data_IF_055410890081
#
_entry.id   IF_055410890081
#
_cell.length_a   1.000
_cell.length_b   1.000
_cell.length_c   1.000
_cell.angle_alpha   90.00
_cell.angle_beta   90.00
_cell.angle_gamma   90.00
#
_symmetry.space_group_name_H-M   'P 1'
#
loop_
_entity.id
_entity.type
_entity.pdbx_description
1 polymer ?
#
# COMPACT_ATOMS: atom_id res chain seq x y z
N UNK A 1 1.69 -13.33 -20.37
CA UNK A 1 2.22 -12.22 -20.06
C UNK A 1 1.23 -10.91 -20.09
N UNK A 2 1.10 -10.43 -19.85
CA UNK A 2 -0.01 -8.90 -19.52
C UNK A 2 1.02 -7.64 -19.89
N UNK A 3 0.01 -6.77 -20.88
CA UNK A 3 0.58 -4.85 -20.96
C UNK A 3 -0.62 -4.72 -20.88
N UNK A 4 -0.37 -3.45 -20.50
CA UNK A 4 -1.51 -2.51 -19.56
C UNK A 4 -1.06 -1.39 -20.49
N UNK A 5 -2.01 -0.56 -20.96
CA UNK A 5 -2.19 0.61 -22.07
C UNK A 5 -3.06 1.81 -21.58
N UNK A 6 -2.96 3.09 -20.53
CA UNK A 6 -3.66 3.45 -20.20
C UNK A 6 -3.05 5.16 -20.65
N UNK A 7 -4.29 5.42 -21.00
CA UNK A 7 -4.40 6.94 -21.73
C UNK A 7 -5.80 7.62 -21.29
N UNK A 8 -4.88 8.55 -20.39
CA UNK A 8 -6.22 8.80 -19.35
C UNK A 8 -6.82 8.49 -18.36
N UNK A 9 -8.30 8.30 -19.06
CA UNK A 9 -9.28 7.24 -18.03
C UNK A 9 -9.74 6.26 -18.84
N UNK A 10 -9.04 5.95 -20.00
CA UNK A 10 -9.18 4.72 -20.56
C UNK A 10 -8.06 3.60 -20.53
N UNK A 11 -8.32 2.38 -20.01
CA UNK A 11 -7.09 1.45 -19.75
C UNK A 11 -7.45 -0.15 -20.61
N UNK A 12 -6.84 -0.25 -21.70
CA UNK A 12 -6.67 -1.33 -22.38
C UNK A 12 -5.55 -2.42 -21.87
N UNK A 13 -6.44 -3.60 -21.67
CA UNK A 13 -5.52 -4.51 -21.57
C UNK A 13 -4.88 -5.69 -22.50
N UNK A 14 -4.28 -5.90 -22.75
CA UNK A 14 -4.03 -7.35 -23.67
C UNK A 14 -3.59 -8.10 -22.51
N UNK A 15 -3.45 -9.58 -22.72
CA UNK A 15 -3.12 -10.71 -21.85
C UNK A 15 -2.67 -11.78 -22.89
N UNK A 16 -1.78 -11.95 -23.29
CA UNK A 16 -1.38 -13.36 -24.28
C UNK A 16 -0.50 -14.66 -23.21
N UNK A 17 -0.41 -15.49 -23.59
CA UNK A 17 0.95 -16.68 -23.36
C UNK A 17 2.15 -16.40 -23.90
N UNK A 18 2.99 -16.04 -23.09
CA UNK A 18 4.60 -16.03 -23.45
C UNK A 18 5.60 -17.06 -23.68
N UNK A 19 6.76 -16.35 -24.46
CA UNK A 19 7.65 -17.54 -24.87
C UNK A 19 8.05 -18.05 -23.25
N UNK A 20 8.62 -19.47 -23.43
CA UNK A 20 9.17 -19.75 -22.57
C UNK A 20 11.04 -19.30 -22.26
N UNK A 21 11.49 -18.42 -23.08
CA UNK A 21 12.80 -17.31 -22.98
C UNK A 21 12.33 -16.02 -22.57
N UNK A 22 11.19 -15.88 -21.60
CA UNK A 22 11.15 -14.08 -21.88
C UNK A 22 11.45 -14.15 -20.38
N UNK A 23 12.02 -13.18 -19.88
CA UNK A 23 12.50 -13.60 -18.74
C UNK A 23 11.11 -12.65 -18.01
N UNK A 24 11.09 -13.01 -16.56
CA UNK A 24 9.89 -12.61 -15.57
C UNK A 24 9.96 -11.25 -14.97
N UNK A 25 9.27 -10.54 -15.85
CA UNK A 25 9.33 -9.07 -15.08
C UNK A 25 8.07 -8.25 -15.60
N UNK A 26 8.45 -7.38 -14.66
CA UNK A 26 7.14 -6.15 -14.75
C UNK A 26 8.63 -4.99 -15.07
N UNK A 27 7.54 -4.52 -16.30
CA UNK A 27 8.52 -2.78 -16.80
C UNK A 27 7.33 -1.71 -17.00
N UNK A 28 7.29 -0.81 -17.00
CA UNK A 28 6.38 0.57 -17.26
C UNK A 28 7.50 1.38 -17.28
N UNK A 29 6.92 2.36 -18.53
CA UNK A 29 7.30 3.38 -19.64
C UNK A 29 6.53 4.11 -19.11
N UNK A 30 6.60 5.53 -19.21
CA UNK A 30 5.42 6.66 -19.31
C UNK A 30 5.80 7.64 -19.97
N UNK A 31 5.02 8.59 -20.36
CA UNK A 31 5.14 9.87 -20.87
C UNK A 31 3.71 10.65 -20.16
N UNK A 32 4.41 11.81 -19.52
CA UNK A 32 2.93 12.62 -19.29
C UNK A 32 1.53 11.56 -18.18
N UNK A 33 0.47 12.34 -18.59
CA UNK A 33 -0.47 10.91 -18.04
C UNK A 33 -0.71 9.43 -18.84
N UNK A 34 -0.17 9.28 -19.41
CA UNK A 34 0.11 8.18 -20.10
C UNK A 34 1.49 7.44 -20.04
N UNK A 35 0.87 5.71 -19.36
CA UNK A 35 1.68 5.08 -19.06
C UNK A 35 0.98 3.27 -19.87
N UNK A 36 2.69 3.10 -20.23
CA UNK A 36 2.23 1.61 -20.59
C UNK A 36 2.87 0.19 -19.72
N UNK A 37 2.52 -0.94 -19.05
CA UNK A 37 3.32 -1.70 -18.42
C UNK A 37 3.12 -3.02 -19.17
N UNK A 38 4.32 -3.91 -18.82
CA UNK A 38 3.95 -5.39 -19.74
C UNK A 38 4.57 -5.87 -18.12
N UNK A 39 4.39 -6.69 -18.34
CA UNK A 39 4.43 -8.22 -16.92
C UNK A 39 4.29 -9.73 -17.72
N UNK A 40 6.06 -10.14 -17.55
CA UNK A 40 5.42 -11.58 -17.81
C UNK A 40 5.55 -12.27 -16.67
N UNK A 41 5.04 -13.25 -16.51
CA UNK A 41 4.92 -14.32 -15.30
C UNK A 41 5.21 -15.85 -16.28
N UNK A 42 5.47 -16.68 -15.20
CA UNK A 42 5.61 -17.97 -15.10
C UNK A 42 4.81 -19.16 -14.50
N UNK A 43 3.70 -18.92 -13.74
CA UNK A 43 2.70 -19.90 -13.45
C UNK A 43 1.40 -19.89 -13.70
N UNK A 44 0.31 -20.63 -13.57
CA UNK A 44 -0.77 -20.46 -14.50
C UNK A 44 -1.55 -19.45 -14.30
N UNK A 45 -2.32 -18.84 -14.87
CA UNK A 45 -2.75 -17.51 -14.53
C UNK A 45 -2.83 -16.70 -13.96
N UNK A 46 -1.16 -16.58 -14.00
CA UNK A 46 -0.63 -15.20 -13.03
C UNK A 46 -0.46 -14.13 -13.78
N UNK A 47 -1.15 -13.85 -15.25
CA UNK A 47 -1.16 -12.63 -16.13
C UNK A 47 -2.77 -12.09 -15.64
N UNK A 48 -2.62 -11.58 -13.99
CA UNK A 48 -3.73 -10.60 -13.47
C UNK A 48 -3.00 -9.81 -12.70
N UNK A 49 -3.55 -8.94 -11.87
CA UNK A 49 -3.65 -7.29 -11.91
C UNK A 49 -2.65 -7.50 -10.64
N UNK A 50 -2.72 -8.57 -10.46
CA UNK A 50 -1.62 -9.31 -8.41
C UNK A 50 -0.25 -9.41 -9.11
N UNK A 51 0.65 -9.21 -10.42
CA UNK A 51 1.61 -9.14 -11.00
C UNK A 51 1.83 -7.60 -11.05
N UNK A 52 1.01 -6.99 -11.71
CA UNK A 52 1.39 -5.16 -11.33
C UNK A 52 1.65 -4.85 -9.66
N UNK A 53 0.16 -5.57 -9.13
CA UNK A 53 0.48 -4.80 -7.63
C UNK A 53 1.68 -5.33 -6.98
N UNK A 54 2.29 -6.23 -6.88
CA UNK A 54 3.54 -7.01 -6.22
C UNK A 54 4.97 -5.96 -7.02
N UNK A 55 4.52 -6.03 -8.15
CA UNK A 55 6.08 -4.92 -9.01
C UNK A 55 5.73 -3.38 -8.48
N UNK A 56 4.59 -3.14 -7.81
CA UNK A 56 4.19 -1.92 -6.92
C UNK A 56 3.93 -0.80 -8.53
N UNK A 57 3.34 -1.33 -9.65
CA UNK A 57 3.34 -0.59 -11.02
C UNK A 57 1.67 -0.46 -11.41
N UNK A 58 0.79 -1.12 -10.22
CA UNK A 58 -0.43 -0.60 -10.11
C UNK A 58 -1.16 -0.37 -8.54
N UNK A 59 -1.62 0.68 -8.12
CA UNK A 59 -1.69 1.02 -6.65
C UNK A 59 -3.24 -0.33 -6.54
N UNK A 60 -2.66 -1.00 -5.37
CA UNK A 60 -4.09 -1.88 -5.11
C UNK A 60 -4.99 -1.28 -4.48
N UNK A 61 -6.36 -1.62 -5.14
CA UNK A 61 -8.04 -0.83 -5.31
C UNK A 61 -8.08 -1.47 -3.38
N UNK A 62 -7.47 -2.21 -2.59
CA UNK A 62 -7.55 -2.73 -1.34
C UNK A 62 -7.15 -1.41 -0.99
N UNK A 63 -7.93 -0.67 -0.10
CA UNK A 63 -7.62 0.06 1.00
C UNK A 63 -6.50 0.06 0.90
N UNK A 64 -5.19 1.10 1.11
CA UNK A 64 -3.98 1.22 1.46
C UNK A 64 -3.80 0.76 2.95
N UNK A 65 -3.05 -0.41 3.18
CA UNK A 65 -3.14 -0.79 4.47
C UNK A 65 -2.64 -0.04 5.42
N UNK A 66 -3.24 0.17 6.63
CA UNK A 66 -3.28 1.21 7.82
C UNK A 66 -1.47 1.91 7.87
N UNK A 67 -1.88 2.62 6.88
CA UNK A 67 -0.41 3.84 7.04
C UNK A 67 0.90 3.91 8.26
N UNK A 68 1.39 2.98 8.46
CA UNK A 68 2.38 3.14 9.74
C UNK A 68 2.10 4.04 10.51
N UNK A 69 2.58 5.44 9.65
CA UNK A 69 2.46 6.85 10.41
C UNK A 69 0.94 7.10 11.08
N UNK A 70 -0.09 6.26 10.59
CA UNK A 70 -1.40 6.29 11.74
C UNK A 70 -1.45 5.35 12.79
N UNK A 71 -1.16 4.44 12.62
CA UNK A 71 -0.30 3.15 13.70
C UNK A 71 0.12 4.00 14.96
N UNK A 72 1.08 4.57 14.21
CA UNK A 72 2.45 5.19 15.61
C UNK A 72 1.83 6.18 16.26
N UNK A 73 1.06 7.51 15.63
CA UNK A 73 0.41 8.27 15.90
C UNK A 73 -0.62 8.14 16.86
N UNK A 74 -1.68 7.04 16.86
CA UNK A 74 -2.50 6.50 17.97
C UNK A 74 -1.80 5.78 18.97
N UNK A 75 -0.53 5.47 19.09
CA UNK A 75 -0.04 4.74 20.13
C UNK A 75 0.61 5.44 20.43
N UNK A 76 1.07 7.21 20.52
CA UNK A 76 1.58 7.60 20.88
C UNK A 76 0.48 8.90 21.62
N UNK A 77 -0.55 8.91 20.78
CA UNK A 77 -2.28 9.58 21.53
C UNK A 77 -2.22 8.99 23.02
N UNK A 78 -2.31 7.44 22.86
CA UNK A 78 -2.71 6.34 23.84
C UNK A 78 -1.78 6.64 24.91
N UNK A 79 -0.11 6.72 24.76
CA UNK A 79 0.59 6.81 25.88
C UNK A 79 0.33 8.21 26.46
N UNK A 80 0.22 9.24 25.49
CA UNK A 80 0.18 10.57 26.23
C UNK A 80 -0.79 10.62 27.00
N UNK A 81 -2.34 10.04 26.63
CA UNK A 81 -3.29 10.20 27.53
C UNK A 81 -3.26 9.55 28.62
N UNK A 82 -2.70 7.87 28.55
CA UNK A 82 -2.76 7.31 29.89
C UNK A 82 -1.49 8.09 30.39
N UNK A 83 -0.77 8.52 30.10
CA UNK A 83 0.23 9.40 31.33
C UNK A 83 0.16 10.38 31.36
N UNK A 84 -1.02 11.64 30.88
CA UNK A 84 -1.39 12.17 32.17
C UNK A 84 -2.17 11.82 32.79
N UNK A 85 -3.64 10.96 32.39
CA UNK A 85 -4.61 10.62 33.31
C UNK A 85 -3.78 9.89 34.82
N UNK A 86 -3.19 9.41 35.08
CA UNK A 86 -2.19 8.65 35.76
C UNK A 86 -1.44 9.74 36.56
N UNK A 87 -1.17 11.12 36.02
CA UNK A 87 -0.14 12.24 36.49
C UNK A 87 -1.70 12.58 37.53
N UNK A 88 -2.83 13.02 36.82
CA UNK A 88 -3.88 13.55 37.54
C UNK A 88 -4.31 13.02 38.23
N UNK A 89 -4.78 11.69 38.57
CA UNK A 89 -4.93 10.82 40.26
C UNK A 89 -4.02 10.91 40.52
N UNK A 90 -2.41 10.51 40.53
CA UNK A 90 -1.59 11.06 41.74
C UNK A 90 -1.65 12.31 42.17
N UNK A 91 -2.22 13.49 41.48
CA UNK A 91 -2.03 14.89 42.41
C UNK A 91 -3.19 15.02 42.56
N UNK A 92 -4.26 14.43 42.45
CA UNK A 92 -5.80 14.41 42.96
C UNK A 92 -5.78 13.50 44.82
N UNK A 93 -4.54 12.31 44.38
CA UNK A 93 -4.38 12.01 45.87
C UNK A 93 -3.50 12.39 46.68
N UNK A 94 -2.57 12.97 46.61
CA UNK A 94 -1.97 13.73 47.38
C UNK A 94 -2.48 14.88 47.47
N UNK A 95 -3.48 15.97 46.86
CA UNK A 95 -4.13 16.81 47.30
C UNK A 95 -5.10 16.38 48.33
N UNK A 96 -6.36 15.39 48.09
CA UNK A 96 -6.99 14.69 49.14
C UNK A 96 -6.70 14.24 50.57
N UNK A 97 -4.90 13.50 50.88
CA UNK A 97 -4.10 13.06 51.60
C UNK A 97 -3.29 14.38 52.50
N UNK A 98 -3.41 15.48 52.27
CA UNK A 98 -2.62 16.95 52.48
C UNK A 98 -2.99 17.83 52.48
N UNK A 99 -4.61 17.94 52.01
CA UNK A 99 -6.00 19.04 52.80
C UNK A 99 -6.65 18.42 54.18
#
# INVERSE_FOLDING_TARGET
>A
METSNKDNDRKTIQKSCGDEHEEVACQQSGFGSKWMSRCVCDTPLCNGDQALIDAGLEPSSAAPPPGQFTQFALLVAILVFVGASCSLIVIATICVQFC
#
